data_IF_506879931633
#
_entry.id   IF_506879931633
#
_cell.length_a   1.000
_cell.length_b   1.000
_cell.length_c   1.000
_cell.angle_alpha   90.00
_cell.angle_beta   90.00
_cell.angle_gamma   90.00
#
_symmetry.space_group_name_H-M   'P 1'
#
loop_
_entity.id
_entity.type
_entity.pdbx_description
1 polymer ?
#
# COMPACT_ATOMS: atom_id res chain seq x y z
N UNK A 1 -45.33 -56.67 45.81
CA UNK A 1 -43.64 -56.71 46.23
C UNK A 1 -42.98 -55.76 44.64
N UNK A 2 -43.49 -54.86 44.48
CA UNK A 2 -42.39 -54.47 43.47
C UNK A 2 -42.19 -52.53 44.18
N UNK A 3 -40.71 -52.28 44.60
CA UNK A 3 -40.34 -51.04 44.72
C UNK A 3 -40.14 -50.15 43.06
N UNK A 4 -41.06 -48.71 43.61
CA UNK A 4 -40.52 -47.94 42.58
C UNK A 4 -39.18 -47.37 42.46
N UNK A 5 -38.04 -47.58 41.56
CA UNK A 5 -36.66 -47.06 41.65
C UNK A 5 -37.18 -45.46 41.47
N UNK A 6 -36.69 -45.00 42.17
CA UNK A 6 -36.58 -43.13 42.59
C UNK A 6 -35.61 -42.31 41.90
N UNK A 7 -35.27 -42.78 40.28
CA UNK A 7 -34.45 -41.86 39.97
C UNK A 7 -34.42 -40.60 40.41
N UNK A 8 -33.32 -39.81 40.64
CA UNK A 8 -32.94 -38.53 41.80
C UNK A 8 -32.40 -37.81 40.90
N UNK A 9 -33.76 -36.93 39.99
CA UNK A 9 -33.75 -36.14 39.01
C UNK A 9 -32.68 -34.91 39.05
N UNK A 10 -32.69 -34.04 40.34
CA UNK A 10 -31.63 -32.88 40.85
C UNK A 10 -30.92 -33.53 40.32
N UNK A 11 -29.87 -34.56 40.33
CA UNK A 11 -28.94 -34.70 40.15
C UNK A 11 -27.99 -34.54 39.14
N UNK A 12 -28.99 -34.76 38.32
CA UNK A 12 -28.93 -35.20 36.35
C UNK A 12 -29.30 -33.50 35.90
N UNK A 13 -30.43 -32.58 36.69
CA UNK A 13 -30.28 -31.08 36.17
C UNK A 13 -29.23 -30.22 36.61
N UNK A 14 -28.47 -30.68 37.89
CA UNK A 14 -27.08 -30.08 38.04
C UNK A 14 -26.41 -30.39 37.21
N UNK A 15 -26.02 -31.48 36.21
CA UNK A 15 -24.78 -31.89 35.77
C UNK A 15 -25.45 -31.18 34.15
N UNK A 16 -26.54 -31.12 33.96
CA UNK A 16 -27.20 -30.66 33.07
C UNK A 16 -26.86 -29.16 32.58
N UNK A 17 -27.14 -28.23 33.74
CA UNK A 17 -26.81 -26.82 33.78
C UNK A 17 -25.67 -26.54 34.30
N UNK A 18 -24.83 -27.38 34.66
CA UNK A 18 -23.03 -26.62 34.60
C UNK A 18 -22.50 -27.47 33.21
N UNK A 19 -22.78 -28.55 33.12
CA UNK A 19 -22.24 -29.15 31.29
C UNK A 19 -22.73 -27.60 30.07
N UNK A 20 -24.31 -26.85 30.50
CA UNK A 20 -24.61 -26.00 29.49
C UNK A 20 -23.70 -25.14 29.77
N UNK A 21 -23.51 -24.88 31.11
CA UNK A 21 -22.69 -23.18 31.06
C UNK A 21 -21.51 -23.79 30.35
N UNK A 22 -20.65 -24.44 30.59
CA UNK A 22 -19.35 -24.79 29.92
C UNK A 22 -19.25 -24.60 28.28
N UNK A 23 -20.99 -24.72 27.38
CA UNK A 23 -20.98 -24.57 26.33
C UNK A 23 -21.01 -23.03 25.59
N UNK A 24 -21.84 -21.62 26.88
CA UNK A 24 -21.76 -21.02 26.66
C UNK A 24 -20.18 -19.87 26.37
N UNK A 25 -18.80 -20.77 27.04
CA UNK A 25 -17.87 -20.05 26.96
C UNK A 25 -17.10 -20.44 25.94
N UNK A 26 -17.76 -20.05 24.41
CA UNK A 26 -17.57 -20.73 23.49
C UNK A 26 -16.09 -19.20 23.23
N UNK A 27 -14.99 -19.46 23.77
CA UNK A 27 -14.17 -18.70 23.36
C UNK A 27 -14.35 -18.01 21.78
N UNK A 28 -14.82 -16.41 22.09
CA UNK A 28 -14.82 -15.81 20.95
C UNK A 28 -13.72 -15.92 20.72
N UNK A 29 -13.15 -16.17 19.01
CA UNK A 29 -12.42 -16.11 18.25
C UNK A 29 -12.22 -14.64 17.83
N UNK A 30 -11.37 -14.02 18.34
CA UNK A 30 -10.96 -12.26 17.86
C UNK A 30 -11.36 -12.81 16.57
N UNK A 31 -12.47 -11.79 16.11
CA UNK A 31 -12.75 -11.29 14.42
C UNK A 31 -11.43 -10.88 14.13
N UNK A 32 -10.23 -11.38 13.47
CA UNK A 32 -8.89 -10.08 12.59
C UNK A 32 -10.06 -9.68 11.60
N UNK A 33 -10.08 -8.43 11.69
CA UNK A 33 -10.37 -7.60 10.31
C UNK A 33 -8.87 -7.01 9.88
N UNK A 34 -9.22 -7.69 8.11
CA UNK A 34 -7.66 -7.53 7.34
C UNK A 34 -8.49 -6.76 6.01
N UNK A 35 -7.82 -6.24 5.51
CA UNK A 35 -7.77 -5.89 4.49
C UNK A 35 -6.97 -6.22 3.02
N UNK A 36 -7.97 -6.91 2.59
CA UNK A 36 -7.70 -7.18 0.67
C UNK A 36 -6.39 -6.56 0.30
N UNK A 37 -5.58 -6.75 -0.59
CA UNK A 37 -4.90 -5.90 -1.15
C UNK A 37 -4.92 -5.01 -2.71
N UNK A 38 -4.92 -4.12 -3.16
CA UNK A 38 -4.56 -4.07 -4.42
C UNK A 38 -4.06 -4.61 -5.44
N UNK A 39 -4.40 -4.75 -6.76
CA UNK A 39 -3.98 -5.91 -7.46
C UNK A 39 -3.06 -5.34 -8.56
N UNK A 40 -2.06 -5.68 -9.16
CA UNK A 40 -1.37 -5.29 -10.33
C UNK A 40 -2.20 -5.97 -11.53
N UNK A 41 -2.35 -4.62 -12.64
CA UNK A 41 -3.04 -5.14 -13.53
C UNK A 41 -2.24 -5.93 -15.07
N UNK A 42 -1.07 -6.28 -14.57
CA UNK A 42 -0.13 -7.53 -15.27
C UNK A 42 0.87 -6.35 -16.07
N UNK A 43 0.56 -4.91 -15.94
CA UNK A 43 1.63 -4.04 -16.39
C UNK A 43 2.96 -3.70 -15.26
N UNK A 44 4.41 -3.94 -15.98
CA UNK A 44 5.55 -3.67 -14.89
C UNK A 44 6.52 -2.44 -15.46
N UNK A 45 6.32 -1.39 -15.21
CA UNK A 45 7.04 -0.74 -15.27
C UNK A 45 8.53 -0.70 -15.42
N UNK A 46 9.42 -1.40 -14.48
CA UNK A 46 10.59 -1.97 -14.42
C UNK A 46 11.09 -2.36 -15.71
N UNK A 47 12.29 -1.75 -15.76
CA UNK A 47 13.25 -1.75 -17.20
C UNK A 47 12.59 -1.34 -17.72
N UNK A 48 11.73 -0.91 -18.28
CA UNK A 48 10.88 -0.32 -19.38
C UNK A 48 12.14 0.78 -19.79
N UNK A 49 12.45 0.68 -21.19
CA UNK A 49 12.88 1.85 -21.71
C UNK A 49 12.15 2.57 -22.94
N UNK A 50 10.66 1.93 -23.62
CA UNK A 50 9.66 2.76 -24.18
C UNK A 50 9.15 3.81 -23.10
N UNK A 51 9.33 4.66 -23.85
CA UNK A 51 8.69 6.00 -22.92
C UNK A 51 7.46 6.27 -22.84
N UNK A 52 6.41 5.24 -23.48
CA UNK A 52 5.09 5.45 -23.57
C UNK A 52 4.44 5.16 -22.26
N UNK A 53 5.26 3.42 -22.33
CA UNK A 53 4.92 2.66 -20.97
C UNK A 53 5.47 2.88 -19.88
N UNK A 54 5.86 3.74 -19.45
CA UNK A 54 6.66 4.27 -18.20
C UNK A 54 5.40 5.04 -17.54
N UNK A 55 4.53 4.01 -16.81
CA UNK A 55 3.63 4.25 -16.49
C UNK A 55 3.06 3.14 -15.22
N UNK A 56 2.81 3.63 -14.10
CA UNK A 56 2.10 2.66 -12.88
C UNK A 56 0.86 2.62 -13.45
N UNK A 57 0.09 1.16 -12.89
CA UNK A 57 -1.43 0.54 -13.25
C UNK A 57 -1.43 -0.33 -12.03
N UNK A 58 -2.41 -0.15 -11.46
CA UNK A 58 -3.60 -1.45 -10.69
C UNK A 58 -4.76 -1.09 -10.38
N UNK A 59 -5.25 -1.89 -9.98
CA UNK A 59 -7.09 -2.33 -9.47
C UNK A 59 -6.82 -2.22 -8.16
N UNK A 60 -7.52 -1.21 -7.36
CA UNK A 60 -8.27 -1.16 -6.04
C UNK A 60 -9.53 -2.39 -5.83
N UNK A 61 -8.76 -2.76 -4.36
CA UNK A 61 -9.35 -3.61 -3.30
C UNK A 61 -11.07 -3.46 -3.38
N UNK A 62 -11.32 -2.32 -3.25
CA UNK A 62 -12.95 -1.86 -3.04
C UNK A 62 -13.86 -2.61 -3.12
N UNK A 63 -14.04 -3.25 -4.20
CA UNK A 63 -15.48 -4.57 -4.06
C UNK A 63 -15.37 -5.36 -3.10
N UNK A 64 -14.12 -6.12 -2.34
CA UNK A 64 -13.61 -7.13 -1.88
C UNK A 64 -13.72 -6.28 -0.43
N UNK A 65 -13.22 -5.30 -0.13
CA UNK A 65 -12.78 -4.41 1.26
C UNK A 65 -14.53 -4.15 1.64
N UNK A 66 -15.33 -3.55 0.78
CA UNK A 66 -16.43 -3.20 1.27
C UNK A 66 -17.25 -4.28 1.71
N UNK A 67 -17.44 -5.70 0.90
CA UNK A 67 -18.20 -6.73 1.47
C UNK A 67 -17.50 -7.21 2.55
N UNK A 68 -16.01 -6.96 2.97
CA UNK A 68 -15.64 -7.81 4.26
C UNK A 68 -15.52 -7.04 5.52
N UNK A 69 -15.23 -5.63 5.42
CA UNK A 69 -15.41 -4.83 6.49
C UNK A 69 -16.13 -3.60 6.05
N UNK A 70 -16.26 -3.19 5.56
CA UNK A 70 -17.21 -2.02 5.03
C UNK A 70 -16.48 -0.83 5.16
N UNK A 71 -17.67 -0.21 6.58
CA UNK A 71 -16.88 1.10 6.86
C UNK A 71 -15.39 1.00 8.21
N UNK A 72 -14.78 0.05 7.90
CA UNK A 72 -13.71 0.39 8.20
C UNK A 72 -12.05 0.35 6.89
N UNK A 73 -13.23 0.15 6.04
CA UNK A 73 -12.00 0.70 4.69
C UNK A 73 -12.10 1.92 4.57
N UNK A 74 -10.97 2.35 4.22
CA UNK A 74 -10.74 4.18 3.24
C UNK A 74 -10.65 4.20 2.27
N UNK A 75 -9.62 3.34 1.78
CA UNK A 75 -8.95 3.93 0.16
C UNK A 75 -7.94 3.23 0.50
N UNK A 76 -7.11 3.73 -0.51
CA UNK A 76 -5.71 3.40 -1.10
C UNK A 76 -4.94 4.04 -1.27
N UNK A 77 -3.45 3.80 -0.50
CA UNK A 77 -2.37 4.91 -0.46
C UNK A 77 -1.28 3.84 -1.57
N UNK A 78 -0.59 4.70 -2.11
CA UNK A 78 0.78 5.00 -2.74
C UNK A 78 1.90 5.50 -2.05
N UNK A 79 2.93 4.58 -1.96
CA UNK A 79 4.35 4.66 -1.67
C UNK A 79 5.02 4.70 -2.38
N UNK A 80 6.08 5.61 -1.97
CA UNK A 80 7.46 5.17 -3.02
C UNK A 80 8.44 5.73 -2.26
N UNK A 81 9.94 5.16 -2.43
CA UNK A 81 11.60 5.60 -2.30
C UNK A 81 11.86 6.01 -4.04
N UNK A 82 12.96 6.53 -3.59
CA UNK A 82 13.59 7.02 -4.98
C UNK A 82 15.08 6.24 -4.62
N UNK A 83 15.65 6.25 -5.32
CA UNK A 83 17.19 4.75 -5.69
C UNK A 83 17.98 6.16 -6.57
N UNK A 84 19.44 5.80 -5.46
CA UNK A 84 20.67 6.86 -6.96
C UNK A 84 20.98 5.71 -7.72
N UNK A 85 20.85 4.14 -7.12
CA UNK A 85 21.46 3.03 -8.10
C UNK A 85 20.19 2.01 -8.14
N UNK A 86 20.25 1.40 -9.08
CA UNK A 86 19.00 0.70 -9.82
C UNK A 86 19.27 -0.58 -8.92
N UNK A 87 20.65 -1.10 -8.76
CA UNK A 87 20.97 -2.65 -7.63
C UNK A 87 20.12 -2.41 -6.47
N UNK A 88 20.69 -1.02 -5.98
CA UNK A 88 20.04 -0.59 -4.04
C UNK A 88 18.28 -0.62 -3.80
N UNK A 89 17.77 -0.13 -5.29
CA UNK A 89 16.19 -0.39 -5.54
C UNK A 89 15.82 -1.85 -5.32
N UNK A 90 16.39 -3.10 -6.47
CA UNK A 90 16.11 -4.21 -6.87
C UNK A 90 16.28 -5.11 -5.47
N UNK A 91 17.53 -4.61 -4.05
CA UNK A 91 17.91 -5.07 -3.23
C UNK A 91 16.67 -5.08 -1.78
N UNK A 92 16.69 -3.32 -1.72
CA UNK A 92 15.23 -3.43 -1.47
C UNK A 92 13.92 -3.74 -1.85
N UNK A 93 13.77 -3.76 -3.01
CA UNK A 93 12.70 -4.81 -3.26
C UNK A 93 12.33 -6.40 -2.65
N UNK A 94 13.28 -7.06 -2.80
CA UNK A 94 13.47 -8.33 -2.53
C UNK A 94 13.10 -8.07 -0.97
N UNK A 95 14.21 -7.71 -0.37
CA UNK A 95 13.62 -7.86 0.92
C UNK A 95 12.43 -7.25 1.75
N UNK A 96 11.79 -6.30 0.86
CA UNK A 96 10.56 -6.03 0.91
C UNK A 96 9.43 -6.95 1.09
N UNK A 97 9.55 -7.56 -0.23
CA UNK A 97 8.51 -8.54 -1.06
C UNK A 97 8.72 -9.81 0.57
N UNK A 98 9.95 -10.29 0.67
CA UNK A 98 10.22 -11.06 1.47
C UNK A 98 9.41 -10.99 3.14
N UNK A 99 9.80 -9.53 4.09
CA UNK A 99 9.54 -9.13 5.05
C UNK A 99 7.61 -9.03 4.59
N UNK A 100 7.23 -8.60 3.39
CA UNK A 100 5.78 -8.77 3.53
C UNK A 100 4.88 -10.18 3.18
N UNK A 101 5.91 -11.35 2.75
CA UNK A 101 5.30 -12.32 2.92
C UNK A 101 4.98 -12.90 3.95
N UNK A 102 5.85 -12.53 5.10
CA UNK A 102 6.21 -13.13 5.99
C UNK A 102 5.33 -12.28 7.20
N UNK A 103 5.30 -10.81 6.81
CA UNK A 103 4.34 -10.19 8.08
C UNK A 103 3.22 -8.74 7.56
N UNK A 104 2.72 -9.57 6.70
CA UNK A 104 1.74 -8.47 5.68
C UNK A 104 1.07 -7.62 6.09
N UNK A 105 0.34 -7.35 7.62
CA UNK A 105 0.00 -6.60 8.52
C UNK A 105 0.93 -5.38 8.78
N UNK A 106 1.85 -5.71 9.37
CA UNK A 106 3.12 -4.15 9.64
C UNK A 106 3.90 -3.98 8.51
N UNK A 107 3.55 -4.30 7.18
CA UNK A 107 4.95 -4.02 6.22
C UNK A 107 4.91 -2.61 5.86
N UNK A 108 3.61 -1.76 5.66
CA UNK A 108 3.88 -0.76 5.25
C UNK A 108 4.23 0.06 7.00
N UNK A 109 4.49 -0.47 8.29
CA UNK A 109 5.00 0.08 8.94
C UNK A 109 6.86 -0.11 8.76
N UNK A 110 7.01 -0.98 8.29
CA UNK A 110 8.65 -1.62 7.44
C UNK A 110 8.73 -0.62 6.85
N UNK A 111 8.41 -0.35 5.89
CA UNK A 111 8.26 0.43 4.51
C UNK A 111 8.44 1.29 5.05
N UNK A 112 6.96 2.27 6.02
CA UNK A 112 7.99 4.05 5.69
C UNK A 112 9.07 3.98 7.11
N UNK A 113 9.02 3.21 8.76
CA UNK A 113 10.05 3.52 9.50
C UNK A 113 11.09 2.84 9.43
N UNK A 114 11.56 1.55 8.44
CA UNK A 114 12.92 0.85 7.65
C UNK A 114 13.38 1.39 6.39
N UNK A 115 12.76 1.19 5.78
CA UNK A 115 12.95 1.44 4.55
C UNK A 115 12.63 2.91 3.75
N UNK A 116 12.71 3.95 4.79
CA UNK A 116 12.11 5.38 4.85
C UNK A 116 11.76 5.27 2.82
N UNK A 117 10.56 4.66 2.84
CA UNK A 117 9.51 5.22 2.35
C UNK A 117 8.45 6.12 2.59
N UNK A 118 7.64 7.00 1.07
CA UNK A 118 7.12 8.31 1.71
C UNK A 118 5.75 7.78 0.89
N UNK A 119 4.84 8.58 1.57
CA UNK A 119 3.41 8.75 0.29
C UNK A 119 3.57 9.61 -0.94
N UNK A 120 3.11 8.75 -1.78
CA UNK A 120 2.85 9.44 -3.13
C UNK A 120 1.15 10.60 -2.67
N UNK A 121 1.72 12.30 -3.01
CA UNK A 121 0.55 13.21 -2.95
C UNK A 121 0.21 13.57 -4.63
N UNK A 122 -0.71 14.35 -4.77
CA UNK A 122 -1.04 15.38 -5.94
C UNK A 122 -1.34 16.41 -5.67
N UNK A 123 -1.23 17.52 -6.72
CA UNK A 123 -1.27 18.40 -7.00
C UNK A 123 -2.36 18.89 -6.38
N UNK A 124 -4.01 17.71 -6.16
CA UNK A 124 -4.70 18.23 -5.46
C UNK A 124 -5.00 17.57 -4.28
N UNK A 125 -4.42 16.67 -3.91
CA UNK A 125 -4.94 15.63 -2.55
C UNK A 125 -3.40 15.47 -1.43
N UNK A 126 -3.31 16.03 -0.59
CA UNK A 126 -2.55 15.71 0.47
C UNK A 126 -2.80 15.04 1.40
N UNK A 127 -4.20 14.58 1.35
CA UNK A 127 -4.72 13.79 2.58
C UNK A 127 -4.78 12.68 2.71
N UNK A 128 -4.97 11.24 3.39
CA UNK A 128 -5.09 10.33 3.44
C UNK A 128 -6.30 9.79 3.76
N UNK A 129 -7.05 8.48 2.92
CA UNK A 129 -5.63 7.78 1.65
C UNK A 129 -5.94 8.88 0.48
N UNK A 130 -4.79 8.39 -0.60
CA UNK A 130 -4.55 9.05 -1.85
C UNK A 130 -5.56 8.70 -2.16
N UNK A 131 -6.18 7.73 -2.93
CA UNK A 131 -7.43 7.09 -3.29
C UNK A 131 -8.42 6.87 -1.89
N UNK A 132 -9.65 7.81 -2.32
CA UNK A 132 -11.02 7.55 -1.46
C UNK A 132 -11.17 6.33 -1.95
N UNK A 133 -11.90 5.63 -0.68
CA UNK A 133 -13.16 4.90 -1.21
C UNK A 133 -14.12 5.04 -2.10
N UNK A 134 -14.00 4.13 -3.38
CA UNK A 134 -15.54 3.53 -4.71
C UNK A 134 -16.28 2.66 -4.31
N UNK A 135 -17.25 2.94 -4.72
CA UNK A 135 -18.14 1.88 -4.60
C UNK A 135 -17.94 0.45 -5.51
N UNK A 136 -17.30 0.35 -6.15
CA UNK A 136 -16.50 -0.64 -6.99
C UNK A 136 -15.21 -0.54 -7.18
N UNK A 137 -14.27 -1.77 -6.83
CA UNK A 137 -12.92 -1.86 -7.49
C UNK A 137 -12.43 -0.78 -8.60
N UNK A 138 -11.50 0.21 -8.78
CA UNK A 138 -11.23 0.76 -9.54
C UNK A 138 -9.97 1.15 -10.38
N UNK A 139 -9.45 1.32 -11.30
CA UNK A 139 -8.15 1.33 -12.17
C UNK A 139 -7.55 2.38 -11.89
N UNK A 140 -6.67 2.63 -11.18
CA UNK A 140 -5.30 3.78 -10.93
C UNK A 140 -4.65 3.85 -11.91
N UNK A 141 -3.82 4.72 -12.63
CA UNK A 141 -2.90 4.20 -13.35
C UNK A 141 -2.31 6.19 -13.34
N UNK A 142 -0.85 6.11 -13.23
CA UNK A 142 -0.32 7.41 -12.78
C UNK A 142 1.20 7.43 -13.49
N UNK A 143 1.18 8.71 -14.38
CA UNK A 143 2.64 9.05 -14.34
C UNK A 143 3.62 10.16 -13.87
N UNK A 144 4.78 9.97 -13.75
CA UNK A 144 5.66 10.32 -12.42
C UNK A 144 6.07 12.02 -13.39
N UNK A 145 6.43 12.02 -15.09
CA UNK A 145 6.45 13.11 -15.37
C UNK A 145 6.19 12.85 -16.87
N UNK A 146 6.18 13.67 -17.54
CA UNK A 146 5.76 14.03 -19.40
C UNK A 146 6.94 12.96 -19.81
N UNK A 147 6.68 12.20 -20.80
CA UNK A 147 7.73 11.36 -21.18
C UNK A 147 7.56 11.40 -22.70
N UNK A 148 8.97 11.98 -23.28
CA UNK A 148 9.24 11.62 -25.29
C UNK A 148 8.57 13.05 -25.27
N UNK A 149 8.43 13.10 -26.93
CA UNK A 149 8.29 14.19 -27.48
C UNK A 149 7.69 13.94 -29.05
N UNK A 150 6.98 14.61 -29.62
CA UNK A 150 5.43 14.90 -28.84
C UNK A 150 5.07 14.26 -27.53
N UNK A 151 4.50 14.68 -26.26
CA UNK A 151 3.94 14.06 -25.27
C UNK A 151 2.37 13.93 -25.69
N UNK A 152 2.12 12.62 -25.82
CA UNK A 152 0.94 12.01 -26.31
C UNK A 152 0.07 11.63 -24.89
N UNK A 153 0.56 11.28 -24.22
CA UNK A 153 -0.05 10.76 -22.63
C UNK A 153 0.73 12.00 -21.61
N UNK A 154 0.15 12.65 -20.89
CA UNK A 154 0.74 13.55 -20.11
C UNK A 154 0.88 13.32 -18.52
N UNK A 155 1.91 13.83 -17.88
CA UNK A 155 1.93 13.80 -16.22
C UNK A 155 0.66 13.94 -15.64
N UNK A 156 0.03 12.83 -14.93
CA UNK A 156 -1.41 12.41 -14.32
C UNK A 156 -1.77 11.46 -13.42
N UNK A 157 -2.04 11.59 -12.32
CA UNK A 157 -2.67 10.37 -11.53
C UNK A 157 -4.50 9.98 -12.08
N UNK A 158 -4.84 9.27 -12.70
CA UNK A 158 -5.47 8.87 -13.32
C UNK A 158 -6.58 7.67 -12.16
N UNK A 159 -7.75 7.68 -11.68
CA UNK A 159 -9.09 6.99 -10.90
C UNK A 159 -10.19 7.21 -11.54
N UNK A 160 -10.41 5.58 -12.05
CA UNK A 160 -11.21 5.12 -13.21
C UNK A 160 -11.24 6.58 -14.47
N UNK A 161 -10.44 6.54 -15.03
CA UNK A 161 -10.12 7.41 -16.12
C UNK A 161 -9.67 8.93 -15.94
N UNK A 162 -10.65 9.33 -14.70
CA UNK A 162 -10.99 10.64 -14.20
C UNK A 162 -9.54 11.28 -13.16
N UNK A 163 -8.84 12.30 -14.25
CA UNK A 163 -8.23 13.08 -13.72
C UNK A 163 -7.95 13.67 -11.74
N UNK A 164 -6.79 13.17 -11.01
CA UNK A 164 -6.96 13.62 -9.92
C UNK A 164 -5.47 14.54 -9.25
N UNK A 165 -5.04 15.06 -10.06
CA UNK A 165 -4.04 16.07 -10.07
C UNK A 165 -2.68 15.54 -10.72
N UNK A 166 -1.46 15.87 -10.87
CA UNK A 166 -0.15 15.58 -11.33
C UNK A 166 0.33 14.89 -10.32
N UNK A 167 1.25 13.83 -9.76
CA UNK A 167 2.13 13.25 -8.86
C UNK A 167 2.90 13.61 -8.48
N UNK A 168 2.91 14.12 -6.97
CA UNK A 168 4.45 14.16 -6.33
C UNK A 168 4.68 13.53 -4.88
N UNK A 169 5.92 14.15 -4.92
CA UNK A 169 6.82 13.72 -3.67
C UNK A 169 6.11 14.10 -2.32
N UNK A 170 5.93 13.79 -1.43
CA UNK A 170 5.12 13.95 -0.01
C UNK A 170 5.73 14.97 0.44
N UNK A 171 4.97 16.15 1.21
CA UNK A 171 5.23 17.11 1.51
C UNK A 171 5.48 17.32 2.63
N UNK A 172 6.67 15.96 3.69
CA UNK A 172 7.28 16.44 4.29
C UNK A 172 8.85 16.67 3.65
N UNK A 173 9.00 16.57 2.51
CA UNK A 173 10.07 16.48 1.44
C UNK A 173 10.57 18.70 1.64
N UNK A 174 11.39 18.97 1.98
CA UNK A 174 11.74 20.55 2.61
C UNK A 174 11.89 21.16 0.78
N UNK A 175 10.51 21.85 0.80
CA UNK A 175 9.97 22.31 -0.95
C UNK A 175 10.90 23.95 -0.64
N UNK A 176 11.80 23.87 -0.61
CA UNK A 176 12.83 25.03 -0.61
C UNK A 176 13.00 26.37 -1.63
N UNK A 177 11.94 25.44 -2.75
CA UNK A 177 11.62 26.41 -4.06
C UNK A 177 10.41 25.30 -4.38
N UNK A 178 9.09 26.08 -4.98
CA UNK A 178 7.76 25.12 -4.54
C UNK A 178 8.06 24.04 -5.45
N UNK A 179 9.10 23.85 -5.88
CA UNK A 179 9.08 22.84 -7.44
C UNK A 179 9.74 21.48 -6.77
N UNK A 180 10.82 21.49 -5.68
CA UNK A 180 10.99 20.02 -4.98
C UNK A 180 10.32 18.96 -4.74
N UNK A 181 9.45 19.19 -5.11
CA UNK A 181 8.43 17.90 -5.04
C UNK A 181 8.25 17.11 -6.39
N UNK A 182 8.36 18.03 -7.18
CA UNK A 182 8.33 17.04 -8.40
C UNK A 182 9.18 15.83 -8.62
N UNK A 183 8.62 14.88 -9.44
CA UNK A 183 9.53 13.69 -9.80
C UNK A 183 10.29 14.22 -10.99
N UNK A 184 11.40 15.19 -11.16
CA UNK A 184 12.10 15.45 -12.08
C UNK A 184 13.76 15.89 -11.83
N UNK A 185 14.61 15.73 -12.50
CA UNK A 185 15.98 15.26 -12.68
C UNK A 185 16.38 16.53 -11.99
N UNK A 186 15.64 17.77 -12.05
CA UNK A 186 16.44 18.91 -11.08
C UNK A 186 15.60 19.04 -9.92
N UNK A 187 14.80 18.99 -9.73
CA UNK A 187 14.02 18.71 -8.07
C UNK A 187 14.47 17.48 -7.11
N UNK A 188 15.19 16.06 -7.81
CA UNK A 188 15.73 15.34 -6.99
C UNK A 188 17.48 15.42 -6.78
N UNK A 189 17.11 15.18 -5.27
CA UNK A 189 19.03 15.44 -4.77
C UNK A 189 19.45 14.17 -3.68
N UNK A 190 20.81 14.03 -4.07
CA UNK A 190 21.00 13.01 -2.78
C UNK A 190 20.85 13.83 -2.00
N UNK A 191 20.88 13.22 -1.03
CA UNK A 191 20.34 13.88 1.05
C UNK A 191 19.06 14.08 0.87
N UNK A 192 18.47 14.18 0.21
CA UNK A 192 16.71 14.07 0.32
C UNK A 192 16.15 13.05 1.26
N UNK A 193 15.14 13.51 1.58
CA UNK A 193 14.99 12.32 3.08
C UNK A 193 14.14 11.40 2.57
N UNK A 194 13.88 11.11 0.94
CA UNK A 194 13.29 9.75 0.35
C UNK A 194 14.22 9.55 -1.18
N UNK A 195 15.10 9.86 -1.14
CA UNK A 195 16.38 9.39 -1.55
C UNK A 195 16.99 8.46 -1.18
N UNK A 196 17.36 7.39 -1.67
CA UNK A 196 18.56 6.66 -0.90
C UNK A 196 19.92 6.78 -1.92
N UNK A 197 20.89 7.34 -1.34
CA UNK A 197 22.44 7.33 -1.72
C UNK A 197 22.89 5.67 -2.29
N UNK A 198 23.92 6.04 -3.29
CA UNK A 198 24.09 4.79 -3.65
C UNK A 198 24.77 4.02 -2.67
N UNK A 199 24.99 2.82 -2.45
CA UNK A 199 25.36 1.82 -1.28
C UNK A 199 26.81 2.06 -1.79
N UNK A 200 27.51 1.84 -2.61
CA UNK A 200 29.08 2.12 -3.99
C UNK A 200 29.30 3.15 -4.46
N UNK A 201 30.82 4.11 -3.91
CA UNK A 201 31.33 5.12 -4.91
C UNK A 201 31.56 4.12 -6.20
N UNK A 202 31.62 5.68 -7.04
CA UNK A 202 32.30 5.28 -8.45
C UNK A 202 31.78 4.59 -9.54
N UNK A 203 30.55 4.87 -9.26
CA UNK A 203 29.46 4.47 -10.65
C UNK A 203 28.84 5.94 -11.11
N UNK A 204 28.81 6.63 -12.52
CA UNK A 204 27.82 7.42 -12.86
C UNK A 204 26.39 6.42 -12.88
N UNK A 205 25.65 6.66 -12.17
CA UNK A 205 24.00 6.39 -12.43
C UNK A 205 23.47 7.14 -13.05
N UNK A 206 22.86 6.82 -14.72
CA UNK A 206 21.99 7.41 -15.25
C UNK A 206 21.04 7.48 -14.92
N UNK A 207 20.36 6.94 -14.37
CA UNK A 207 18.65 7.24 -13.84
C UNK A 207 18.88 7.18 -12.08
N UNK A 208 17.92 8.03 -11.81
CA UNK A 208 17.10 7.78 -10.53
C UNK A 208 15.68 6.93 -10.45
N UNK A 209 16.14 5.26 -9.72
CA UNK A 209 15.31 4.82 -9.91
C UNK A 209 13.86 4.82 -8.95
N UNK A 210 12.67 5.33 -9.41
CA UNK A 210 11.63 5.32 -7.93
C UNK A 210 10.68 4.33 -8.17
N UNK A 211 10.87 3.56 -7.00
CA UNK A 211 9.98 2.74 -6.75
C UNK A 211 9.00 2.39 -5.79
N UNK A 212 7.93 1.59 -6.12
CA UNK A 212 6.40 1.88 -5.86
C UNK A 212 5.55 0.65 -5.07
N UNK A 213 4.80 0.87 -4.04
CA UNK A 213 3.78 0.07 -3.72
C UNK A 213 2.30 0.43 -3.48
N UNK A 214 1.15 -0.11 -3.83
CA UNK A 214 0.01 0.20 -3.24
C UNK A 214 -0.17 -0.86 -1.92
N UNK A 215 -1.40 0.04 -1.29
CA UNK A 215 -1.70 -0.64 -0.53
C UNK A 215 -3.30 -0.28 0.26
N UNK A 216 -4.25 -0.93 1.29
CA UNK A 216 -5.69 -0.99 1.01
C UNK A 216 -5.71 -0.20 2.65
N UNK A 217 -6.09 1.21 2.55
CA UNK A 217 -5.71 1.76 4.07
C UNK A 217 -7.27 1.83 4.82
N UNK A 218 -7.42 1.55 6.20
CA UNK A 218 -8.61 1.66 6.66
C UNK A 218 -8.38 1.69 8.26
N UNK A 219 -9.31 1.95 9.26
CA UNK A 219 -9.04 1.73 10.68
C UNK A 219 -10.40 1.38 10.99
N UNK A 220 -10.15 0.93 12.35
CA UNK A 220 -11.33 0.31 13.23
C UNK A 220 -12.24 1.30 14.04
N UNK A 221 -13.24 0.96 14.17
CA UNK A 221 -14.02 2.02 15.53
C UNK A 221 -13.13 2.54 16.59
N UNK A 222 -11.81 2.10 16.67
CA UNK A 222 -11.21 2.75 18.03
C UNK A 222 -10.09 3.35 17.27
N UNK A 223 -10.30 3.70 16.00
CA UNK A 223 -8.83 4.15 15.24
C UNK A 223 -7.73 3.40 14.77
N UNK A 224 -7.66 2.25 15.58
CA UNK A 224 -6.36 1.47 15.29
C UNK A 224 -6.70 1.47 13.33
N UNK A 225 -5.29 1.92 13.45
CA UNK A 225 -5.22 1.76 11.30
C UNK A 225 -4.86 0.25 11.26
N UNK A 226 -5.81 0.01 10.01
CA UNK A 226 -5.17 -1.09 9.35
C UNK A 226 -4.62 -1.05 7.85
N UNK A 227 -3.86 -2.19 7.75
CA UNK A 227 -3.14 -1.95 6.31
C UNK A 227 -3.82 -3.65 5.40
N UNK A 228 -3.75 -3.75 4.28
CA UNK A 228 -3.27 -4.96 3.36
C UNK A 228 -1.96 -4.99 3.57
N UNK A 229 -1.92 -6.77 3.14
CA UNK A 229 -0.29 -6.46 2.67
C UNK A 229 0.08 -5.79 1.15
N UNK A 230 1.39 -5.56 1.11
CA UNK A 230 1.72 -4.81 -0.05
C UNK A 230 1.58 -4.74 -1.14
N UNK A 231 1.16 -4.12 -2.32
CA UNK A 231 1.15 -4.52 -3.78
C UNK A 231 2.70 -4.25 -4.64
N UNK A 232 3.58 -4.64 -4.61
CA UNK A 232 5.04 -3.78 -5.81
C UNK A 232 4.34 -4.14 -7.02
N UNK A 233 4.19 -2.77 -7.51
CA UNK A 233 3.65 -1.99 -8.55
C UNK A 233 4.73 -1.27 -9.48
N UNK A 234 5.86 -1.93 -9.35
CA UNK A 234 7.43 -1.76 -10.02
C UNK A 234 7.86 -0.70 -9.80
N UNK A 235 9.09 -0.12 -10.71
CA UNK A 235 9.78 1.49 -10.24
C UNK A 235 9.90 1.77 -12.26
N UNK A 236 10.20 3.17 -12.00
CA UNK A 236 10.24 3.68 -13.06
C UNK A 236 11.91 4.65 -12.45
N UNK A 237 12.03 4.87 -14.11
CA UNK A 237 13.21 5.60 -14.36
C UNK A 237 13.36 7.17 -14.63
N UNK A 238 13.81 7.72 -13.57
CA UNK A 238 14.09 9.67 -14.01
C UNK A 238 15.52 9.76 -14.37
N UNK A 239 16.14 10.20 -16.16
CA UNK A 239 16.93 10.69 -16.32
C UNK A 239 17.80 11.19 -15.25
N UNK A 240 18.98 11.20 -14.99
CA UNK A 240 19.75 12.60 -14.23
C UNK A 240 20.23 13.60 -14.99
N UNK A 241 20.83 13.00 -16.37
CA UNK A 241 21.21 14.33 -17.44
C UNK A 241 20.01 14.27 -18.91
N UNK A 242 20.29 15.34 -19.39
CA UNK A 242 19.55 15.50 -20.43
C UNK A 242 20.26 14.77 -21.84
#
# INVERSE_FOLDING_TARGET
MMQPVQLDYKRYIFLLCVLGSMLLTSCGIQSFIYLEKPQRSGHDPSNITDLSARYCQFATADTQNLAAVGDYFRGTEIYYRIYERKNDCENDRSQINQYNDDNPFSAVQYLETTKRYYRLETTTISTRPLIGRQSSSVTVRFRLQDYGTPVTDPVQLRVAGSPQGIPLRDSRIPNTTNTKRNFDRDDIAVGDADVQQASVSGGAEEYWCVNFYAVSYGYTDTFTTLYSALEYLGYIFIEKNP
#
